data_IF_734064105423
#
_entry.id   IF_734064105423
#
_cell.length_a   1.000
_cell.length_b   1.000
_cell.length_c   1.000
_cell.angle_alpha   90.00
_cell.angle_beta   90.00
_cell.angle_gamma   90.00
#
_symmetry.space_group_name_H-M   'P 1'
#
loop_
_entity.id
_entity.type
_entity.pdbx_description
1 polymer ?
#
# COMPACT_ATOMS: atom_id res chain seq x y z
N UNK A 1 0.96 -8.81 -2.62
CA UNK A 1 0.65 -9.97 -4.11
C UNK A 1 1.22 -11.45 -3.25
N UNK A 2 2.16 -11.78 -3.32
CA UNK A 2 2.05 -13.26 -3.04
C UNK A 2 1.46 -13.95 -1.61
N UNK A 3 1.18 -12.51 -0.67
CA UNK A 3 -0.03 -12.73 0.37
C UNK A 3 -1.34 -13.32 -0.27
N UNK A 4 -1.89 -12.13 -1.25
CA UNK A 4 -2.81 -12.83 -2.34
C UNK A 4 -3.00 -13.77 -2.75
N UNK A 5 -1.88 -14.37 -3.68
CA UNK A 5 -2.03 -15.50 -3.99
C UNK A 5 -1.98 -17.24 -3.60
N UNK A 6 -1.59 -16.61 -1.87
CA UNK A 6 -1.57 -17.67 -0.71
C UNK A 6 -3.28 -18.05 -0.36
N UNK A 7 -3.74 -16.90 -0.55
CA UNK A 7 -5.20 -16.47 0.38
C UNK A 7 -5.75 -17.35 -0.82
N UNK A 8 -6.02 -16.81 -2.30
CA UNK A 8 -6.79 -18.00 -3.09
C UNK A 8 -6.31 -19.47 -3.19
N UNK A 9 -4.95 -19.65 -3.24
CA UNK A 9 -4.71 -21.06 -3.24
C UNK A 9 -4.83 -21.69 -2.08
N UNK A 10 -5.20 -21.59 -0.56
CA UNK A 10 -5.64 -21.47 0.20
C UNK A 10 -6.90 -22.25 0.43
N UNK A 11 -7.77 -20.76 -0.02
CA UNK A 11 -9.41 -20.92 -0.05
C UNK A 11 -10.13 -21.63 -1.06
N UNK A 12 -9.21 -21.75 -2.67
CA UNK A 12 -9.72 -22.81 -3.45
C UNK A 12 -9.90 -24.19 -3.20
N UNK A 13 -10.21 -24.66 -2.07
CA UNK A 13 -10.80 -26.07 -1.85
C UNK A 13 -12.32 -25.93 -0.93
N UNK A 14 -12.45 -24.57 -0.63
CA UNK A 14 -13.31 -24.44 0.60
C UNK A 14 -14.65 -23.79 -0.27
N UNK A 15 -14.16 -22.93 -1.35
CA UNK A 15 -15.03 -22.24 -2.07
C UNK A 15 -16.69 -23.42 -2.35
N UNK A 16 -15.89 -24.61 -2.81
CA UNK A 16 -17.50 -25.03 -3.18
C UNK A 16 -17.24 -26.31 -2.03
N UNK A 17 -16.60 -26.23 -0.85
CA UNK A 17 -17.08 -27.18 0.38
C UNK A 17 -16.56 -26.21 2.20
N UNK A 18 -16.68 -25.35 2.10
CA UNK A 18 -17.17 -24.88 3.21
C UNK A 18 -16.43 -25.66 4.54
N UNK A 19 -16.11 -24.94 5.37
CA UNK A 19 -15.81 -25.63 6.76
C UNK A 19 -15.72 -24.90 8.09
N UNK A 20 -16.41 -25.31 8.90
CA UNK A 20 -15.96 -24.68 10.26
C UNK A 20 -14.87 -25.22 11.14
N UNK A 21 -14.10 -25.90 10.93
CA UNK A 21 -13.00 -26.06 11.60
C UNK A 21 -11.58 -25.23 11.20
N UNK A 22 -11.20 -24.09 12.39
CA UNK A 22 -10.30 -23.11 12.64
C UNK A 22 -9.04 -24.35 11.98
N UNK A 23 -9.04 -25.13 12.82
CA UNK A 23 -7.50 -26.45 12.34
C UNK A 23 -7.14 -27.00 11.10
N UNK A 24 -7.63 -26.74 10.07
CA UNK A 24 -7.63 -26.94 8.26
C UNK A 24 -6.27 -26.87 8.18
N UNK A 25 -6.51 -27.67 7.19
CA UNK A 25 -4.89 -27.69 6.15
C UNK A 25 -4.60 -26.50 5.64
N UNK A 26 -3.97 -25.81 5.74
CA UNK A 26 -3.85 -24.21 5.01
C UNK A 26 -3.88 -24.90 3.21
N UNK A 27 -2.35 -26.03 3.13
CA UNK A 27 -1.95 -26.17 1.47
C UNK A 27 -1.91 -27.82 1.49
N UNK A 28 -3.20 -27.73 0.59
CA UNK A 28 -3.42 -29.63 0.61
C UNK A 28 -2.84 -29.86 -1.02
N UNK A 29 -3.16 -31.13 -1.48
CA UNK A 29 -2.85 -31.75 -2.79
C UNK A 29 -3.91 -31.19 -3.72
N UNK A 30 -4.88 -30.32 -3.16
CA UNK A 30 -6.31 -30.33 -3.83
C UNK A 30 -5.76 -28.53 -3.94
N UNK A 31 -5.04 -28.04 -3.29
CA UNK A 31 -5.25 -26.32 -3.38
C UNK A 31 -4.43 -25.87 -4.56
N UNK A 32 -5.07 -24.81 -5.26
CA UNK A 32 -4.91 -24.62 -6.73
C UNK A 32 -4.73 -23.08 -6.83
N UNK A 33 -3.75 -22.21 -7.81
CA UNK A 33 -4.64 -21.18 -7.87
C UNK A 33 -5.93 -21.00 -8.90
N UNK A 34 -6.64 -19.75 -8.85
CA UNK A 34 -7.75 -19.67 -9.30
C UNK A 34 -7.53 -18.24 -10.26
N UNK A 35 -8.54 -17.64 -10.77
CA UNK A 35 -8.68 -16.39 -11.69
C UNK A 35 -8.34 -15.24 -10.71
N UNK A 36 -8.59 -15.32 -9.42
CA UNK A 36 -7.73 -14.66 -8.70
C UNK A 36 -6.38 -13.96 -8.67
N UNK A 37 -5.71 -15.28 -8.63
CA UNK A 37 -3.87 -14.96 -9.12
C UNK A 37 -3.71 -14.66 -10.37
N UNK A 38 -4.49 -15.01 -11.16
CA UNK A 38 -3.89 -14.87 -12.69
C UNK A 38 -4.20 -13.31 -12.60
N UNK A 39 -5.43 -12.92 -12.63
CA UNK A 39 -5.74 -11.24 -12.88
C UNK A 39 -5.02 -10.54 -11.60
N UNK A 40 -4.60 -11.24 -10.72
CA UNK A 40 -3.65 -10.72 -9.85
C UNK A 40 -2.25 -10.35 -10.41
N UNK A 41 -2.05 -11.27 -11.45
CA UNK A 41 -0.67 -11.55 -12.12
C UNK A 41 -0.81 -10.39 -13.49
N UNK A 42 -1.71 -10.40 -13.73
CA UNK A 42 -1.97 -9.82 -14.67
C UNK A 42 -1.53 -8.26 -14.87
N UNK A 43 -2.43 -7.82 -13.20
CA UNK A 43 -1.99 -6.43 -12.55
C UNK A 43 -0.92 -5.81 -12.69
N UNK A 44 -0.33 -6.90 -11.89
CA UNK A 44 1.29 -6.35 -11.74
C UNK A 44 1.93 -6.00 -12.88
N UNK A 45 1.83 -7.31 -14.14
CA UNK A 45 2.20 -7.46 -15.06
C UNK A 45 2.19 -5.82 -16.13
N UNK A 46 0.26 -5.58 -16.07
CA UNK A 46 0.09 -4.40 -16.41
C UNK A 46 0.96 -2.74 -15.89
N UNK A 47 0.83 -2.80 -14.27
CA UNK A 47 1.70 -2.10 -13.68
C UNK A 47 3.24 -1.85 -14.46
N UNK A 48 4.04 -3.02 -13.78
CA UNK A 48 5.46 -3.09 -14.60
C UNK A 48 5.67 -2.50 -16.09
N UNK A 49 5.19 -2.74 -16.65
CA UNK A 49 5.28 -2.67 -17.95
C UNK A 49 4.39 -1.47 -18.70
N UNK A 50 3.67 -0.66 -17.64
CA UNK A 50 2.80 0.15 -18.56
C UNK A 50 1.70 0.02 -19.62
N UNK A 51 1.25 -1.29 -19.56
CA UNK A 51 -0.19 -2.11 -20.92
C UNK A 51 -1.49 -1.47 -20.58
N UNK A 52 -2.21 -1.95 -20.78
CA UNK A 52 -3.70 -0.90 -20.78
C UNK A 52 -4.06 -2.43 -19.99
N UNK A 53 -4.77 -1.79 -19.12
CA UNK A 53 -5.40 -3.05 -18.14
C UNK A 53 -6.54 -4.27 -18.61
N UNK A 54 -7.24 -3.74 -20.15
CA UNK A 54 -8.19 -4.53 -20.59
C UNK A 54 -7.21 -5.30 -21.37
N UNK A 55 -6.49 -5.14 -21.95
CA UNK A 55 -5.70 -5.97 -22.66
C UNK A 55 -4.86 -6.87 -22.18
N UNK A 56 -4.28 -6.64 -21.00
CA UNK A 56 -3.68 -7.34 -20.17
C UNK A 56 -4.44 -8.35 -19.68
N UNK A 57 -5.85 -7.93 -19.18
CA UNK A 57 -6.67 -9.21 -18.57
C UNK A 57 -6.85 -9.97 -19.48
N UNK A 58 -7.34 -9.52 -20.71
CA UNK A 58 -7.17 -10.45 -21.83
C UNK A 58 -6.04 -11.50 -22.37
N UNK A 59 -5.21 -11.11 -22.45
CA UNK A 59 -3.92 -11.60 -22.75
C UNK A 59 -3.59 -12.53 -21.64
N UNK A 60 -3.69 -12.83 -20.42
CA UNK A 60 -3.63 -13.20 -19.20
C UNK A 60 -4.56 -14.20 -19.13
N UNK A 61 -6.08 -14.19 -19.70
CA UNK A 61 -7.30 -14.79 -19.35
C UNK A 61 -6.75 -15.78 -20.32
N UNK A 62 -6.55 -15.67 -21.86
CA UNK A 62 -5.72 -16.22 -23.10
C UNK A 62 -5.03 -17.54 -22.56
N UNK A 63 -4.09 -17.38 -21.80
CA UNK A 63 -3.19 -18.32 -21.33
C UNK A 63 -4.01 -18.60 -20.26
N UNK A 64 -4.56 -18.35 -19.50
CA UNK A 64 -4.96 -19.48 -18.47
C UNK A 64 -6.43 -19.60 -18.65
N UNK A 65 -7.22 -19.81 -19.17
CA UNK A 65 -8.79 -19.72 -20.20
C UNK A 65 -10.15 -20.90 -18.86
N UNK A 66 -9.17 -21.56 -17.96
CA UNK A 66 -9.67 -22.69 -17.33
C UNK A 66 -9.71 -21.98 -15.71
N UNK A 67 -9.24 -20.96 -15.08
CA UNK A 67 -9.48 -20.78 -13.72
C UNK A 67 -10.43 -20.53 -13.08
N UNK A 68 -11.32 -20.88 -13.14
CA UNK A 68 -12.54 -20.17 -12.01
C UNK A 68 -13.31 -18.74 -12.60
N UNK A 69 -13.04 -17.89 -13.57
CA UNK A 69 -13.72 -17.38 -14.14
C UNK A 69 -15.28 -17.01 -14.43
N UNK A 70 -16.04 -16.05 -13.48
CA UNK A 70 -17.17 -15.58 -13.39
C UNK A 70 -17.75 -15.07 -15.10
N UNK A 71 -18.89 -15.78 -15.10
CA UNK A 71 -19.33 -15.91 -16.55
C UNK A 71 -19.74 -14.47 -17.21
N UNK A 72 -20.02 -13.58 -17.20
CA UNK A 72 -19.49 -12.63 -17.93
C UNK A 72 -17.82 -12.13 -17.61
N UNK A 73 -17.12 -12.07 -16.75
CA UNK A 73 -15.33 -11.74 -17.69
C UNK A 73 -15.53 -12.49 -18.51
N UNK A 74 -15.75 -14.04 -18.07
CA UNK A 74 -15.21 -14.81 -19.63
C UNK A 74 -15.79 -14.74 -21.03
N UNK A 75 -17.14 -14.40 -20.87
CA UNK A 75 -17.62 -13.38 -22.46
C UNK A 75 -17.40 -12.26 -22.33
N UNK A 76 -16.92 -11.60 -22.05
CA UNK A 76 -15.90 -10.23 -21.86
C UNK A 76 -14.64 -10.56 -22.74
N UNK A 77 -13.82 -11.44 -21.72
CA UNK A 77 -12.27 -11.61 -22.41
C UNK A 77 -12.17 -12.62 -23.78
N UNK A 78 -13.46 -13.51 -24.07
CA UNK A 78 -13.51 -14.00 -25.63
C UNK A 78 -13.97 -13.13 -26.55
N UNK A 79 -14.40 -11.66 -25.93
CA UNK A 79 -14.86 -10.84 -27.11
C UNK A 79 -13.59 -9.91 -27.62
N UNK A 80 -14.22 -9.15 -28.36
CA UNK A 80 -13.02 -8.52 -29.55
C UNK A 80 -13.38 -6.99 -28.78
N UNK A 81 -14.51 -7.21 -27.75
CA UNK A 81 -14.12 -5.57 -26.90
C UNK A 81 -13.67 -5.35 -25.75
N UNK A 82 -12.73 -3.80 -25.84
CA UNK A 82 -12.55 -3.83 -24.82
C UNK A 82 -13.33 -3.24 -23.88
N UNK A 83 -14.46 -2.88 -24.27
CA UNK A 83 -15.55 -1.49 -23.37
C UNK A 83 -16.27 -2.80 -21.98
N UNK A 84 -16.14 -1.94 -20.63
CA UNK A 84 -16.46 -2.34 -19.59
C UNK A 84 -17.75 -3.03 -19.82
N UNK A 85 -18.30 -4.31 -19.05
CA UNK A 85 -19.79 -4.98 -19.42
C UNK A 85 -20.51 -4.88 -17.84
N UNK A 86 -20.23 -3.33 -17.47
CA UNK A 86 -21.35 -3.14 -15.91
C UNK A 86 -21.25 -3.76 -14.74
N UNK A 87 -19.99 -4.61 -14.28
CA UNK A 87 -19.93 -5.79 -13.20
C UNK A 87 -19.62 -4.75 -12.29
N UNK A 88 -20.96 -5.65 -10.72
CA UNK A 88 -20.91 -4.93 -9.27
C UNK A 88 -20.32 -6.19 -8.67
N UNK A 89 -19.69 -7.22 -9.28
CA UNK A 89 -18.82 -8.47 -8.72
C UNK A 89 -17.47 -7.78 -7.83
N UNK A 90 -17.21 -9.03 -7.03
CA UNK A 90 -16.12 -8.76 -6.44
C UNK A 90 -14.83 -8.80 -6.93
N UNK A 91 -14.83 -9.53 -8.21
CA UNK A 91 -13.51 -9.52 -9.05
C UNK A 91 -12.75 -8.56 -9.84
N UNK A 92 -13.07 -7.08 -9.32
CA UNK A 92 -11.84 -5.96 -9.28
C UNK A 92 -11.11 -6.05 -7.83
N UNK A 93 -12.26 -6.58 -7.16
CA UNK A 93 -11.12 -5.94 -5.92
C UNK A 93 -10.32 -7.03 -5.18
N UNK A 94 -10.42 -8.55 -5.98
CA UNK A 94 -9.99 -9.82 -5.36
C UNK A 94 -8.21 -9.56 -6.41
N UNK A 95 -8.23 -9.05 -7.26
CA UNK A 95 -6.88 -8.74 -8.22
C UNK A 95 -6.36 -7.50 -8.66
N UNK A 96 -7.02 -6.68 -7.05
CA UNK A 96 -6.29 -5.21 -7.23
C UNK A 96 -5.03 -5.19 -6.33
N UNK A 97 -4.56 -6.15 -5.39
CA UNK A 97 -3.46 -6.05 -4.47
C UNK A 97 -2.17 -5.83 -5.17
N UNK A 98 -2.02 -5.64 -6.48
CA UNK A 98 -0.34 -4.68 -6.50
C UNK A 98 -0.58 -3.61 -6.69
N UNK A 99 -1.88 -2.89 -6.69
CA UNK A 99 -1.99 -1.20 -6.94
C UNK A 99 -1.35 -0.92 -5.67
N UNK A 100 -1.79 -1.23 -4.73
CA UNK A 100 -2.04 -1.26 -3.13
C UNK A 100 -0.22 -1.07 -3.06
N UNK A 101 0.58 -2.09 -3.46
CA UNK A 101 2.51 -1.93 -3.40
C UNK A 101 2.71 -1.12 -4.11
N UNK A 102 2.53 -0.83 -5.01
CA UNK A 102 3.09 0.23 -6.39
C UNK A 102 3.15 1.15 -6.06
N UNK A 103 2.57 2.20 -5.42
CA UNK A 103 2.20 3.39 -5.22
C UNK A 103 2.86 4.16 -4.35
N UNK A 104 3.44 5.51 -3.80
CA UNK A 104 3.39 5.93 -2.43
C UNK A 104 2.76 6.82 -2.28
N UNK A 105 2.22 7.15 -2.87
CA UNK A 105 0.62 7.57 -2.00
C UNK A 105 -0.55 7.17 -2.53
N UNK A 106 -1.66 7.39 -1.41
CA UNK A 106 -2.85 6.75 -1.37
C UNK A 106 -3.49 7.24 -2.31
N UNK A 107 -3.68 8.47 -2.80
CA UNK A 107 -4.31 9.16 -3.49
C UNK A 107 -3.89 8.38 -5.30
N UNK A 108 -2.77 8.25 -5.03
CA UNK A 108 -2.52 7.79 -6.44
C UNK A 108 -3.11 6.10 -6.81
N UNK A 109 -2.62 5.25 -5.42
CA UNK A 109 -3.14 3.94 -5.42
C UNK A 109 -4.86 4.30 -5.36
N UNK A 110 -5.40 4.66 -4.86
CA UNK A 110 -7.03 4.73 -5.17
C UNK A 110 -7.29 5.06 -6.68
N UNK A 111 -6.81 6.46 -7.49
CA UNK A 111 -6.86 6.39 -8.49
C UNK A 111 -6.30 5.56 -9.46
N UNK A 112 -5.06 4.45 -9.12
CA UNK A 112 -5.34 3.54 -10.00
C UNK A 112 -6.04 2.54 -9.84
N UNK A 113 -6.61 1.88 -8.83
CA UNK A 113 -7.37 1.04 -8.52
C UNK A 113 -8.89 1.27 -9.34
N UNK A 114 -9.30 2.48 -9.02
CA UNK A 114 -10.04 2.95 -9.68
C UNK A 114 -10.00 2.45 -11.20
N UNK A 115 -8.77 3.10 -12.56
CA UNK A 115 -8.78 3.02 -13.60
C UNK A 115 -8.52 0.76 -13.33
N UNK A 116 -8.10 0.28 -13.14
CA UNK A 116 -7.89 -1.06 -12.70
C UNK A 116 -9.34 -1.79 -12.94
N UNK A 117 -10.27 -1.18 -11.99
CA UNK A 117 -11.39 -1.94 -11.94
C UNK A 117 -12.37 -1.52 -13.02
N UNK A 118 -12.25 -0.14 -13.61
CA UNK A 118 -13.45 0.70 -14.51
C UNK A 118 -13.59 -0.27 -15.80
N UNK A 119 -12.33 -1.01 -16.63
CA UNK A 119 -12.30 -1.59 -17.27
C UNK A 119 -12.96 -3.12 -17.69
N UNK A 120 -13.67 -3.34 -16.79
CA UNK A 120 -14.80 -4.80 -16.56
C UNK A 120 -15.49 -4.49 -15.65
N UNK A 121 -15.15 -3.89 -14.16
CA UNK A 121 -16.18 -3.36 -13.56
C UNK A 121 -16.69 -2.16 -13.24
N UNK A 122 -17.32 -1.53 -14.08
CA UNK A 122 -17.36 0.15 -13.68
C UNK A 122 -18.54 0.46 -12.80
N UNK A 123 -19.01 -0.49 -12.12
CA UNK A 123 -20.18 -0.12 -11.24
C UNK A 123 -19.39 0.21 -9.75
N UNK A 124 -20.24 1.63 -9.25
CA UNK A 124 -19.71 2.26 -8.10
C UNK A 124 -18.89 1.11 -7.42
N UNK A 125 -19.64 0.74 -6.45
CA UNK A 125 -19.78 -0.81 -6.00
C UNK A 125 -18.78 -1.19 -5.72
N UNK A 126 -18.28 -1.92 -7.27
CA UNK A 126 -17.04 -2.65 -7.61
C UNK A 126 -15.32 -1.71 -7.65
N UNK A 127 -15.59 -0.18 -7.84
CA UNK A 127 -14.79 0.29 -8.09
C UNK A 127 -14.35 0.58 -6.70
N UNK A 128 -15.41 1.39 -5.56
CA UNK A 128 -15.04 1.29 -4.28
C UNK A 128 -14.77 0.16 -3.83
N UNK A 129 -15.34 -1.00 -3.69
CA UNK A 129 -13.80 -2.38 -3.27
C UNK A 129 -12.80 -1.86 -3.63
N UNK A 130 -12.33 -2.36 -4.91
CA UNK A 130 -10.92 -2.38 -5.64
C UNK A 130 -10.50 -1.69 -4.75
N UNK A 131 -11.06 -0.08 -4.52
CA UNK A 131 -10.05 1.24 -3.92
C UNK A 131 -10.12 0.91 -2.58
N UNK A 132 -10.76 0.27 -1.48
CA UNK A 132 -11.13 -0.15 -0.58
C UNK A 132 -9.48 -1.05 -0.05
N UNK A 133 -9.72 -2.11 -1.16
CA UNK A 133 -8.30 -3.20 -1.24
C UNK A 133 -7.09 -2.45 -0.91
N UNK A 134 -7.04 -1.48 -1.76
CA UNK A 134 -5.85 -1.28 -2.77
C UNK A 134 -5.73 -0.02 -1.38
N UNK A 135 -6.33 0.54 -1.05
CA UNK A 135 -6.25 1.53 0.39
C UNK A 135 -6.04 0.79 1.85
N UNK A 136 -6.27 0.27 1.64
CA UNK A 136 -5.85 -0.83 3.04
C UNK A 136 -4.71 -1.41 2.78
N UNK A 137 -4.30 -2.01 1.50
CA UNK A 137 -2.76 -2.62 1.46
C UNK A 137 -1.65 -1.43 1.50
N UNK A 138 -2.54 -0.28 1.09
CA UNK A 138 -1.09 1.03 1.17
C UNK A 138 -1.24 1.48 2.38
N UNK A 139 -2.22 1.50 3.07
CA UNK A 139 -2.54 2.01 4.77
C UNK A 139 -1.76 0.62 5.42
N UNK A 140 -1.87 -0.39 5.84
CA UNK A 140 -1.23 -1.40 6.12
C UNK A 140 0.21 -1.76 6.36
N UNK A 141 0.42 -1.52 4.89
CA UNK A 141 2.25 -1.46 4.49
C UNK A 141 2.80 0.06 5.41
N UNK A 142 2.00 1.31 5.34
CA UNK A 142 2.36 2.48 5.40
C UNK A 142 2.49 2.87 6.86
N UNK A 143 1.39 2.74 8.25
CA UNK A 143 1.64 2.56 9.38
C UNK A 143 1.32 1.38 9.91
N UNK A 144 1.07 0.39 9.99
CA UNK A 144 1.09 -1.03 10.49
C UNK A 144 -0.16 -0.62 11.69
N UNK A 145 -1.01 0.33 11.35
CA UNK A 145 -2.04 0.27 12.73
C UNK A 145 -3.78 0.19 11.85
N UNK A 146 -4.07 -0.78 12.77
CA UNK A 146 -5.71 -1.68 12.22
C UNK A 146 -6.86 -0.17 11.98
N UNK A 147 -6.33 0.59 13.18
CA UNK A 147 -7.31 1.49 13.24
C UNK A 147 -7.50 2.42 12.54
N UNK A 148 -6.27 2.65 11.98
CA UNK A 148 -6.53 3.60 10.87
C UNK A 148 -7.15 3.12 9.55
N UNK A 149 -6.57 1.98 9.71
CA UNK A 149 -7.26 0.99 8.40
C UNK A 149 -8.36 0.70 8.52
N UNK A 150 -9.45 0.71 9.96
CA UNK A 150 -10.49 0.89 9.94
C UNK A 150 -11.35 2.18 9.95
N UNK A 151 -10.37 2.96 10.57
CA UNK A 151 -11.06 4.53 10.73
C UNK A 151 -11.61 5.00 8.71
N UNK A 152 -10.34 4.75 8.25
CA UNK A 152 -10.42 4.64 6.50
C UNK A 152 -11.37 4.39 6.13
N UNK A 153 -11.47 2.87 6.33
CA UNK A 153 -12.61 2.07 5.51
C UNK A 153 -14.10 2.29 5.72
N UNK A 154 -14.07 2.84 6.97
CA UNK A 154 -15.18 3.24 7.68
C UNK A 154 -15.59 4.67 7.27
N UNK A 155 -14.95 5.47 7.09
CA UNK A 155 -15.28 6.68 6.94
C UNK A 155 -15.67 7.13 5.69
N UNK A 156 -14.76 6.68 4.67
CA UNK A 156 -13.83 7.05 3.34
C UNK A 156 -15.52 5.82 2.51
N UNK A 157 -15.71 5.01 2.71
CA UNK A 157 -16.53 3.63 1.40
C UNK A 157 -17.42 3.79 2.62
N UNK A 158 -18.17 3.79 4.00
CA UNK A 158 -19.50 3.64 4.78
C UNK A 158 -19.12 1.93 5.20
N UNK A 159 -18.31 1.10 5.11
CA UNK A 159 -18.10 -0.04 5.18
C UNK A 159 -18.52 -0.02 6.92
N UNK A 160 -19.15 -1.24 7.29
CA UNK A 160 -19.74 -1.81 8.57
C UNK A 160 -18.85 -2.58 8.75
N UNK A 161 -17.68 -2.45 10.17
CA UNK A 161 -16.82 -3.35 9.96
C UNK A 161 -16.55 -4.17 11.61
N UNK A 162 -17.83 -3.54 12.42
CA UNK A 162 -17.64 -4.16 13.84
C UNK A 162 -17.82 -5.35 14.24
N UNK A 163 -18.28 -6.19 13.16
CA UNK A 163 -18.94 -7.95 13.16
C UNK A 163 -18.07 -8.40 13.71
N UNK A 164 -18.08 -9.52 14.62
CA UNK A 164 -17.29 -10.37 15.25
C UNK A 164 -17.62 -11.65 13.91
N UNK A 165 -16.35 -12.88 14.03
CA UNK A 165 -16.42 -13.88 12.59
C UNK A 165 -17.61 -14.92 13.26
N UNK A 166 -18.00 -15.16 14.30
CA UNK A 166 -18.77 -15.79 14.76
C UNK A 166 -20.29 -15.22 14.32
N UNK A 167 -20.40 -14.15 14.26
CA UNK A 167 -21.74 -13.37 13.80
C UNK A 167 -21.96 -13.19 11.86
N UNK A 168 -20.71 -13.33 11.45
CA UNK A 168 -20.61 -13.55 9.94
C UNK A 168 -21.07 -14.39 9.98
N UNK A 169 -20.06 -15.79 10.28
CA UNK A 169 -20.45 -17.08 9.84
C UNK A 169 -22.27 -17.88 10.20
N UNK A 170 -22.36 -17.08 11.32
CA UNK A 170 -23.87 -17.60 11.37
C UNK A 170 -25.11 -17.30 10.41
N UNK A 171 -25.07 -15.59 9.59
CA UNK A 171 -25.88 -15.44 8.54
C UNK A 171 -24.67 -15.19 7.12
N UNK A 172 -24.43 -15.82 6.91
CA UNK A 172 -23.64 -15.25 5.25
C UNK A 172 -23.72 -16.43 4.68
N UNK A 173 -23.73 -16.07 3.52
CA UNK A 173 -23.99 -16.86 2.47
C UNK A 173 -23.36 -16.84 1.42
N UNK A 174 -23.33 -17.53 0.12
CA UNK A 174 -21.97 -17.16 -0.76
C UNK A 174 -22.10 -15.84 -1.48
N UNK A 175 -22.10 -15.13 -1.52
CA UNK A 175 -22.22 -13.85 -2.25
C UNK A 175 -20.82 -13.36 -3.47
N UNK A 176 -21.18 -12.74 -4.28
CA UNK A 176 -20.26 -12.33 -5.32
C UNK A 176 -20.01 -11.34 -5.43
N UNK A 177 -20.96 -10.49 -5.07
CA UNK A 177 -21.21 -9.17 -4.54
C UNK A 177 -20.02 -8.10 -4.02
N UNK A 178 -19.31 -6.91 -4.62
CA UNK A 178 -18.33 -6.72 -3.72
C UNK A 178 -18.67 -6.07 -3.04
N UNK A 179 -20.26 -5.77 -2.77
CA UNK A 179 -20.64 -4.67 -1.36
C UNK A 179 -20.97 -6.02 -0.30
N UNK A 180 -20.94 -7.29 -0.33
CA UNK A 180 -21.57 -8.29 0.27
C UNK A 180 -20.21 -9.33 0.82
N UNK A 181 -18.96 -9.58 -0.41
CA UNK A 181 -17.98 -10.28 0.18
C UNK A 181 -17.26 -9.74 0.54
N UNK A 182 -16.55 -8.40 -0.12
CA UNK A 182 -15.21 -7.57 0.06
C UNK A 182 -15.73 -6.81 1.96
N UNK A 183 -16.20 -6.38 2.27
CA UNK A 183 -16.37 -5.93 4.13
C UNK A 183 -16.14 -7.31 4.76
N UNK A 184 -16.51 -8.53 4.31
CA UNK A 184 -16.33 -9.42 5.33
C UNK A 184 -15.21 -10.13 5.03
N UNK A 185 -14.09 -10.10 3.60
CA UNK A 185 -12.92 -10.17 3.94
C UNK A 185 -11.79 -9.80 4.61
N UNK A 186 -12.05 -8.18 4.68
CA UNK A 186 -12.00 -6.80 5.78
C UNK A 186 -11.84 -7.01 7.14
N UNK A 187 -12.93 -7.69 7.57
CA UNK A 187 -13.23 -8.03 8.99
C UNK A 187 -12.18 -8.70 9.03
N UNK A 188 -11.98 -10.23 8.21
CA UNK A 188 -11.33 -11.43 8.84
C UNK A 188 -9.81 -10.74 8.90
N UNK A 189 -9.57 -10.21 7.85
CA UNK A 189 -7.97 -9.11 8.49
C UNK A 189 -8.07 -8.68 9.70
N UNK A 190 -9.06 -7.56 10.05
CA UNK A 190 -9.07 -6.77 11.56
C UNK A 190 -9.32 -7.91 12.73
N UNK A 191 -10.07 -8.71 12.57
CA UNK A 191 -9.96 -9.51 13.48
C UNK A 191 -8.92 -10.73 13.69
N UNK A 192 -7.64 -10.67 12.86
CA UNK A 192 -6.84 -11.67 12.83
C UNK A 192 -5.47 -11.06 13.95
N UNK A 193 -4.86 -11.83 14.34
CA UNK A 193 -3.32 -11.81 15.25
C UNK A 193 -2.43 -11.62 14.38
N UNK A 194 -2.18 -12.86 13.23
CA UNK A 194 -0.80 -12.53 11.91
C UNK A 194 -1.66 -13.03 10.27
N UNK A 195 -0.76 -13.34 9.97
CA UNK A 195 -1.35 -13.60 8.45
C UNK A 195 -2.12 -15.28 8.05
N UNK A 196 -1.96 -15.96 9.08
CA UNK A 196 -2.53 -17.39 8.84
C UNK A 196 -3.83 -16.72 9.60
N UNK A 197 -4.19 -16.91 11.02
CA UNK A 197 -5.24 -16.10 11.18
C UNK A 197 -6.25 -15.34 10.66
N UNK A 198 -5.43 -14.56 9.50
CA UNK A 198 -6.63 -13.63 8.63
C UNK A 198 -6.85 -14.18 7.73
N UNK A 199 -6.36 -15.27 6.72
CA UNK A 199 -6.74 -16.45 5.97
C UNK A 199 -7.45 -17.34 6.35
N UNK A 200 -7.33 -17.76 7.49
CA UNK A 200 -8.08 -18.62 8.26
C UNK A 200 -9.49 -17.95 8.70
N UNK A 201 -9.24 -16.48 9.32
CA UNK A 201 -10.93 -16.11 9.63
C UNK A 201 -11.61 -15.94 8.54
N UNK A 202 -10.78 -15.61 7.00
CA UNK A 202 -11.50 -15.43 5.56
C UNK A 202 -12.36 -16.57 5.33
N UNK A 203 -11.30 -17.92 5.49
CA UNK A 203 -12.13 -19.53 4.82
C UNK A 203 -13.53 -19.78 5.86
N UNK A 204 -13.21 -19.56 7.33
CA UNK A 204 -14.20 -19.95 8.07
C UNK A 204 -15.81 -19.05 7.94
N UNK A 205 -15.53 -17.71 7.19
CA UNK A 205 -16.86 -17.12 6.99
C UNK A 205 -17.32 -17.98 5.65
N UNK A 206 -17.03 -18.66 4.97
CA UNK A 206 -18.09 -19.97 3.86
C UNK A 206 -18.02 -18.46 2.99
N UNK A 207 -18.42 -19.21 2.01
CA UNK A 207 -19.04 -18.39 0.94
C UNK A 207 -17.81 -18.46 -0.16
N UNK A 208 -17.38 -17.16 -0.90
CA UNK A 208 -16.26 -17.07 -1.83
C UNK A 208 -15.16 -17.31 -1.21
N UNK A 209 -14.51 -18.46 -0.59
CA UNK A 209 -13.75 -18.34 0.60
C UNK A 209 -12.32 -18.02 -0.45
N UNK A 210 -12.04 -18.52 -1.87
CA UNK A 210 -10.70 -17.94 -2.52
C UNK A 210 -10.85 -16.62 -2.41
N UNK A 211 -11.87 -16.18 -2.37
CA UNK A 211 -12.06 -14.67 -2.86
C UNK A 211 -11.70 -13.60 -1.32
N UNK A 212 -12.09 -14.07 -0.59
CA UNK A 212 -12.20 -13.58 1.02
C UNK A 212 -10.84 -13.76 1.49
N UNK A 213 -10.30 -15.47 1.03
CA UNK A 213 -8.98 -15.24 1.22
C UNK A 213 -7.75 -14.79 0.07
N UNK A 214 -8.28 -14.35 -0.67
CA UNK A 214 -7.20 -13.74 -1.39
C UNK A 214 -6.83 -11.81 -1.15
N UNK A 215 -7.99 -11.39 -0.36
CA UNK A 215 -8.25 -10.05 -0.15
C UNK A 215 -7.81 -9.90 1.23
N UNK A 216 -8.20 -10.82 2.45
CA UNK A 216 -7.83 -10.75 3.78
C UNK A 216 -5.90 -11.30 3.26
N UNK A 217 -5.96 -12.11 2.90
CA UNK A 217 -4.28 -12.50 2.43
C UNK A 217 -3.27 -11.40 2.38
N UNK A 218 -3.69 -10.30 0.86
CA UNK A 218 -3.27 -9.23 0.60
C UNK A 218 -3.02 -8.18 1.76
N UNK A 219 -4.20 -7.89 2.74
CA UNK A 219 -4.24 -6.91 3.38
C UNK A 219 -3.01 -7.25 4.63
N UNK A 220 -3.47 -8.55 4.92
CA UNK A 220 -2.56 -9.09 5.96
C UNK A 220 -1.51 -9.25 5.59
N UNK A 221 -0.56 -9.48 4.60
CA UNK A 221 0.65 -9.23 4.24
C UNK A 221 1.48 -7.98 3.80
N UNK A 222 0.52 -6.90 3.99
CA UNK A 222 1.40 -5.62 4.19
C UNK A 222 1.55 -5.32 5.53
N UNK A 223 0.63 -5.61 6.69
CA UNK A 223 0.32 -5.82 7.62
C UNK A 223 1.81 -6.74 8.16
N UNK A 224 1.55 -7.57 8.32
CA UNK A 224 2.77 -8.32 9.21
C UNK A 224 3.80 -8.31 8.58
N UNK A 225 4.83 -9.11 9.61
CA UNK A 225 5.86 -9.01 9.67
C UNK A 225 6.12 -10.01 8.37
N UNK A 226 5.32 -10.74 8.02
CA UNK A 226 5.89 -12.12 7.22
C UNK A 226 4.92 -12.92 7.55
N UNK A 227 4.62 -14.30 6.12
CA UNK A 227 3.35 -14.85 6.35
C UNK A 227 3.91 -16.25 6.84
N UNK A 228 4.83 -16.59 7.23
CA UNK A 228 5.55 -17.27 7.38
C UNK A 228 6.94 -18.11 6.08
N UNK A 229 7.55 -18.42 6.24
CA UNK A 229 8.61 -18.96 5.30
C UNK A 229 7.96 -20.23 4.24
N UNK A 230 7.19 -20.93 5.05
CA UNK A 230 6.57 -22.51 4.36
C UNK A 230 5.66 -21.65 3.41
N UNK A 231 5.14 -21.04 3.75
CA UNK A 231 3.59 -20.73 3.03
C UNK A 231 4.41 -19.74 1.49
N UNK A 232 5.30 -19.04 1.63
CA UNK A 232 5.80 -18.65 0.41
C UNK A 232 6.39 -19.65 -0.70
N UNK A 233 6.69 -20.58 -0.18
CA UNK A 233 7.48 -22.09 -0.76
C UNK A 233 6.37 -22.67 -1.42
N UNK A 234 4.93 -22.96 -0.69
CA UNK A 234 4.04 -23.35 -1.43
C UNK A 234 3.48 -22.65 -1.99
N UNK A 235 3.21 -21.23 -1.90
CA UNK A 235 3.11 -21.06 -3.46
C UNK A 235 3.99 -21.00 -4.73
N UNK A 236 4.97 -20.50 -4.46
CA UNK A 236 6.03 -20.42 -5.97
C UNK A 236 6.00 -22.46 -5.94
N UNK A 237 5.84 -23.28 -5.42
CA UNK A 237 5.32 -24.62 -6.09
C UNK A 237 4.01 -24.91 -7.02
N UNK A 238 3.46 -24.08 -6.64
CA UNK A 238 2.25 -24.26 -7.17
C UNK A 238 1.82 -23.35 -8.31
N UNK A 239 2.92 -21.90 -8.46
CA UNK A 239 2.62 -21.42 -9.65
C UNK A 239 3.70 -21.77 -10.58
N UNK A 240 2.88 -21.93 -11.92
CA UNK A 240 3.91 -22.70 -13.11
C UNK A 240 4.76 -20.63 -13.68
N UNK A 241 5.70 -21.28 -14.61
CA UNK A 241 6.95 -20.23 -14.75
C UNK A 241 6.42 -18.94 -15.12
N UNK A 242 5.17 -19.19 -16.02
CA UNK A 242 4.81 -17.69 -16.26
C UNK A 242 4.33 -16.63 -14.83
N UNK A 243 3.70 -17.38 -14.31
CA UNK A 243 3.35 -16.41 -12.97
C UNK A 243 4.29 -16.25 -11.96
N UNK A 244 4.79 -17.41 -12.10
CA UNK A 244 6.13 -17.03 -10.70
C UNK A 244 6.96 -16.12 -11.21
N UNK A 245 7.72 -16.28 -12.58
CA UNK A 245 8.18 -15.22 -13.56
C UNK A 245 7.97 -13.56 -12.68
N UNK A 246 6.82 -13.09 -13.18
CA UNK A 246 5.58 -12.14 -13.19
C UNK A 246 6.11 -11.51 -11.43
N UNK A 247 5.46 -12.69 -10.62
CA UNK A 247 5.79 -12.56 -9.17
C UNK A 247 6.75 -11.67 -8.87
N UNK A 248 8.02 -13.10 -8.78
CA UNK A 248 9.25 -12.17 -8.73
C UNK A 248 9.69 -10.99 -8.99
N UNK A 249 9.68 -10.42 -10.11
CA UNK A 249 9.57 -9.28 -10.80
C UNK A 249 9.16 -8.40 -10.20
N UNK A 250 7.61 -8.50 -9.52
CA UNK A 250 6.91 -7.54 -8.71
C UNK A 250 7.59 -7.36 -7.61
N UNK A 251 7.77 -9.00 -6.75
CA UNK A 251 8.06 -8.40 -6.03
C UNK A 251 10.07 -8.14 -4.83
N UNK A 252 10.68 -8.13 -6.17
CA UNK A 252 11.79 -7.87 -5.79
C UNK A 252 11.86 -6.47 -5.86
N UNK A 253 12.70 -6.05 -5.14
CA UNK A 253 12.61 -4.59 -5.16
C UNK A 253 13.59 -4.23 -6.12
N UNK A 254 12.52 -3.20 -6.92
CA UNK A 254 12.95 -2.61 -8.45
C UNK A 254 13.64 -1.55 -7.98
N UNK A 255 14.95 -1.50 -8.57
CA UNK A 255 16.07 -0.30 -8.39
C UNK A 255 15.59 1.40 -8.75
N UNK A 256 14.32 1.42 -8.63
CA UNK A 256 13.47 2.32 -9.50
C UNK A 256 12.39 2.82 -8.13
N UNK A 257 12.64 2.38 -7.02
CA UNK A 257 11.41 2.70 -5.76
C UNK A 257 12.28 2.48 -4.57
N UNK A 258 12.73 3.76 -4.28
CA UNK A 258 13.78 3.76 -3.07
C UNK A 258 12.89 3.72 -2.17
N UNK A 259 11.90 2.74 -0.89
CA UNK A 259 11.60 2.88 -0.07
C UNK A 259 12.08 4.14 0.77
N UNK A 260 11.27 5.14 0.86
CA UNK A 260 11.30 6.41 1.84
C UNK A 260 11.42 6.02 2.98
N UNK A 261 12.68 5.97 3.47
CA UNK A 261 13.15 5.79 5.06
C UNK A 261 12.62 7.59 5.65
N UNK A 262 11.39 6.88 6.64
CA UNK A 262 10.91 7.52 7.43
C UNK A 262 11.47 8.30 8.97
N UNK A 263 11.65 9.36 8.87
CA UNK A 263 12.58 10.08 10.25
C UNK A 263 11.36 10.47 11.87
N UNK A 264 11.87 10.17 12.50
CA UNK A 264 10.86 9.92 14.02
C UNK A 264 11.41 11.26 14.36
N UNK A 265 10.62 12.96 13.81
CA UNK A 265 10.76 14.39 14.25
C UNK A 265 9.65 14.79 14.63
N UNK A 266 9.33 15.50 16.30
CA UNK A 266 8.25 15.72 16.39
C UNK A 266 8.81 17.21 16.62
N UNK A 267 9.76 18.28 16.09
CA UNK A 267 9.39 19.41 16.29
C UNK A 267 8.66 20.40 15.55
N UNK A 268 8.24 21.33 16.21
CA UNK A 268 7.47 22.92 15.61
C UNK A 268 8.06 23.89 15.48
N UNK A 269 9.35 24.39 15.53
CA UNK A 269 10.58 25.06 15.41
C UNK A 269 11.13 25.49 13.99
N UNK A 270 10.49 25.39 12.96
CA UNK A 270 11.06 25.61 11.55
C UNK A 270 11.43 27.09 10.96
N UNK A 271 12.05 26.80 9.82
CA UNK A 271 13.21 27.59 9.67
C UNK A 271 12.75 27.67 8.41
N UNK A 272 12.34 29.10 7.27
CA UNK A 272 12.45 28.94 5.78
C UNK A 272 13.14 30.21 5.57
N UNK A 273 13.83 29.56 4.43
CA UNK A 273 14.70 30.04 3.25
C UNK A 273 14.03 30.27 2.19
N UNK A 274 13.04 31.39 1.79
CA UNK A 274 12.51 31.83 0.68
C UNK A 274 14.03 31.54 -0.66
N UNK A 275 13.57 31.18 -1.82
CA UNK A 275 14.44 31.25 -2.89
C UNK A 275 14.00 31.94 -4.16
N UNK A 276 14.00 32.45 -5.30
CA UNK A 276 13.79 32.73 -6.22
C UNK A 276 12.96 31.67 -6.59
N UNK A 277 11.95 32.97 -7.61
CA UNK A 277 10.93 31.58 -8.17
C UNK A 277 9.76 30.80 -7.38
N UNK A 278 9.90 31.41 -6.23
CA UNK A 278 8.31 30.82 -5.24
C UNK A 278 9.50 29.59 -4.95
N UNK A 279 10.39 29.18 -4.68
CA UNK A 279 11.11 27.77 -4.56
C UNK A 279 11.52 28.04 -2.53
N UNK A 280 11.57 27.41 -1.41
CA UNK A 280 12.03 27.37 -0.30
C UNK A 280 12.73 26.12 0.37
N UNK A 281 13.71 26.66 1.01
CA UNK A 281 14.12 25.66 2.04
C UNK A 281 13.67 25.49 3.40
N UNK A 282 13.33 24.39 3.98
CA UNK A 282 13.08 24.55 5.51
C UNK A 282 14.05 23.76 5.87
N UNK A 283 14.20 24.33 7.44
CA UNK A 283 15.16 23.31 8.63
C UNK A 283 14.27 23.55 9.50
N UNK A 284 14.05 22.23 10.36
CA UNK A 284 13.71 21.89 11.82
C UNK A 284 14.68 21.15 12.89
N UNK A 285 14.72 22.15 13.94
CA UNK A 285 15.49 21.89 14.47
C UNK A 285 15.23 20.79 15.91
N UNK A 286 15.41 20.28 15.69
CA UNK A 286 15.15 18.75 16.93
C UNK A 286 16.37 18.45 17.63
N UNK A 287 15.76 18.59 18.89
CA UNK A 287 16.41 17.86 20.22
C UNK A 287 16.66 16.22 19.84
N UNK A 288 17.98 16.08 20.24
CA UNK A 288 18.40 14.64 20.37
C UNK A 288 18.50 14.64 21.65
N UNK A 289 17.42 13.34 22.87
CA UNK A 289 17.81 13.17 23.90
C UNK A 289 18.72 12.71 24.78
N UNK A 290 18.90 13.91 25.71
CA UNK A 290 20.07 13.52 27.17
C UNK A 290 21.03 13.97 26.28
N UNK A 291 21.41 15.27 25.54
CA UNK A 291 22.41 15.83 25.26
C UNK A 291 22.38 17.22 25.24
N UNK A 292 23.57 18.14 25.01
CA UNK A 292 23.09 19.67 24.94
C UNK A 292 23.13 19.79 23.32
N UNK A 293 23.64 18.73 22.45
CA UNK A 293 23.51 18.69 20.91
C UNK A 293 22.32 18.62 20.84
N UNK A 294 22.10 19.54 18.94
CA UNK A 294 20.63 19.65 18.74
C UNK A 294 21.24 19.06 16.87
N UNK A 295 20.27 18.57 16.38
CA UNK A 295 20.06 18.33 14.99
C UNK A 295 19.40 19.32 14.29
N UNK A 296 19.68 19.74 13.31
CA UNK A 296 19.09 20.97 12.41
C UNK A 296 18.52 20.17 10.98
N UNK A 297 17.80 19.67 10.48
CA UNK A 297 17.42 19.03 9.41
C UNK A 297 16.68 19.63 8.17
N UNK A 298 17.46 19.91 7.42
CA UNK A 298 17.11 20.27 5.94
C UNK A 298 16.23 19.73 5.38
N UNK A 299 14.70 20.04 4.61
CA UNK A 299 13.96 19.72 3.99
C UNK A 299 13.30 20.41 3.05
N UNK A 300 12.49 19.84 1.99
CA UNK A 300 11.73 20.61 0.86
C UNK A 300 10.13 20.80 1.70
N UNK A 301 9.21 21.55 0.64
CA UNK A 301 7.89 21.60 0.83
C UNK A 301 6.60 20.26 1.03
N UNK A 302 7.41 19.09 0.74
CA UNK A 302 6.68 18.22 0.89
C UNK A 302 7.18 16.87 1.86
N UNK A 303 8.09 17.49 2.74
CA UNK A 303 8.63 17.08 3.94
C UNK A 303 9.63 15.64 3.65
N UNK A 304 10.02 16.13 2.79
CA UNK A 304 11.71 15.35 2.22
C UNK A 304 12.93 15.78 2.83
N UNK A 305 13.17 15.33 3.67
CA UNK A 305 14.65 15.48 3.85
C UNK A 305 15.88 15.33 3.33
N UNK A 306 16.36 16.13 2.89
CA UNK A 306 17.42 15.38 2.29
C UNK A 306 18.84 16.12 2.89
N UNK A 307 19.05 16.36 4.01
CA UNK A 307 20.75 17.20 4.81
C UNK A 307 20.39 17.09 6.16
N UNK A 308 21.18 16.66 7.19
CA UNK A 308 21.26 16.93 8.87
C UNK A 308 22.44 17.98 8.97
N UNK A 309 22.85 18.67 9.71
CA UNK A 309 23.34 19.07 10.24
C UNK A 309 23.56 19.14 11.99
N UNK A 310 24.97 18.59 12.44
CA UNK A 310 24.77 18.64 14.13
C UNK A 310 25.60 19.65 14.60
N UNK A 311 24.89 20.43 15.90
CA UNK A 311 25.56 21.56 16.49
C UNK A 311 25.68 20.98 18.05
N UNK A 312 26.33 21.97 18.71
CA UNK A 312 26.76 21.32 20.26
C UNK A 312 25.98 22.25 21.36
N UNK A 313 25.12 22.74 20.84
CA UNK A 313 23.52 23.54 21.66
C UNK A 313 22.81 24.84 20.41
N UNK A 314 21.81 24.72 21.03
CA UNK A 314 20.49 25.39 20.54
C UNK A 314 20.73 26.62 20.14
N UNK A 315 21.87 27.60 20.20
CA UNK A 315 22.25 28.86 20.45
C UNK A 315 23.23 28.65 19.24
N UNK A 316 24.06 27.30 18.81
CA UNK A 316 25.11 27.63 17.72
C UNK A 316 24.24 27.47 16.56
N UNK A 317 22.81 26.55 16.78
CA UNK A 317 22.55 26.28 15.36
C UNK A 317 21.30 27.32 15.08
N UNK A 318 20.63 28.15 15.96
CA UNK A 318 19.91 29.55 15.79
C UNK A 318 20.81 30.36 15.01
N UNK A 319 21.92 30.73 15.76
CA UNK A 319 22.83 31.47 15.11
C UNK A 319 23.70 31.38 13.71
N UNK A 320 24.09 29.86 13.69
CA UNK A 320 23.91 29.52 12.02
C UNK A 320 23.02 29.29 11.07
N UNK A 321 21.77 29.42 10.99
CA UNK A 321 20.58 29.50 10.67
C UNK A 321 20.47 30.98 10.04
N UNK A 322 20.36 31.85 10.87
CA UNK A 322 20.30 33.28 11.03
C UNK A 322 21.46 33.83 9.68
N UNK A 323 22.44 33.52 9.80
CA UNK A 323 23.59 33.95 9.30
C UNK A 323 23.49 33.64 7.88
N UNK A 324 23.05 31.90 7.73
CA UNK A 324 22.72 31.69 6.48
C UNK A 324 21.17 32.02 5.97
N UNK A 325 20.41 33.15 6.20
CA UNK A 325 19.47 33.47 5.61
C UNK A 325 18.01 33.10 5.73
N UNK A 326 17.93 31.97 7.04
CA UNK A 326 17.01 31.23 7.35
C UNK A 326 16.38 32.43 8.25
N UNK A 327 14.81 32.58 7.63
CA UNK A 327 14.38 33.25 8.90
C UNK A 327 13.70 32.32 9.47
N UNK A 328 12.87 32.43 10.85
CA UNK A 328 12.41 31.51 11.77
C UNK A 328 10.86 31.78 11.74
N UNK A 329 10.16 30.85 10.98
CA UNK A 329 8.68 30.93 10.79
C UNK A 329 7.90 31.04 11.81
N UNK A 330 7.96 31.08 12.84
CA UNK A 330 6.89 31.56 14.40
C UNK A 330 6.90 33.21 13.89
N UNK A 331 8.06 33.65 14.21
CA UNK A 331 8.88 35.37 14.43
C UNK A 331 8.65 35.90 13.21
N UNK A 332 8.05 35.30 12.01
CA UNK A 332 7.83 36.47 10.45
C UNK A 332 6.38 35.99 9.88
N UNK A 333 5.65 37.20 9.43
CA UNK A 333 4.56 37.46 9.57
C UNK A 333 3.92 37.18 8.27
N UNK A 334 5.49 37.84 7.46
CA UNK A 334 5.35 37.58 5.83
C UNK A 334 5.04 36.26 4.85
N UNK A 335 6.44 35.70 5.61
CA UNK A 335 6.60 34.30 5.39
C UNK A 335 5.04 33.22 5.50
N UNK A 336 4.30 33.23 6.70
CA UNK A 336 3.13 33.33 6.82
C UNK A 336 2.22 33.28 6.37
N UNK A 337 2.36 34.08 5.37
CA UNK A 337 1.38 34.85 4.41
C UNK A 337 1.57 34.11 3.13
N UNK A 338 2.55 33.47 2.92
CA UNK A 338 3.05 32.91 1.22
C UNK A 338 3.34 31.45 1.89
N UNK A 339 3.24 30.98 3.05
CA UNK A 339 4.17 29.64 2.76
C UNK A 339 3.75 28.60 4.18
N UNK A 340 3.08 27.73 3.67
CA UNK A 340 2.83 26.67 4.88
C UNK A 340 3.95 25.80 5.24
N UNK A 341 4.47 25.53 6.52
CA UNK A 341 5.71 24.77 7.06
C UNK A 341 5.53 23.19 6.79
N UNK A 342 6.31 22.50 6.21
CA UNK A 342 6.35 20.86 6.10
C UNK A 342 5.43 20.16 7.14
N UNK A 343 4.68 18.86 6.86
CA UNK A 343 3.73 18.51 7.82
C UNK A 343 4.36 16.89 8.27
N UNK A 344 4.46 16.32 9.34
CA UNK A 344 4.44 14.95 9.27
C UNK A 344 3.79 13.84 8.14
N UNK A 345 4.39 12.66 7.76
CA UNK A 345 5.33 12.23 8.32
C UNK A 345 6.98 12.63 7.13
N UNK A 346 7.83 13.02 7.72
CA UNK A 346 9.38 13.08 7.58
C UNK A 346 9.81 11.70 6.86
N UNK A 347 10.62 12.35 5.44
CA UNK A 347 11.36 10.72 5.33
C UNK A 347 12.65 11.15 4.50
N UNK A 348 13.52 10.31 4.05
CA UNK A 348 14.78 10.47 3.31
C UNK A 348 14.26 10.78 2.26
N UNK A 349 14.54 11.93 1.44
CA UNK A 349 14.86 12.23 -0.05
C UNK A 349 15.96 12.63 -0.52
N UNK A 350 16.41 12.88 -1.76
CA UNK A 350 17.68 13.28 -2.60
C UNK A 350 16.96 14.67 -2.44
N UNK A 351 18.04 15.03 -2.87
CA UNK A 351 17.88 17.02 -2.86
C UNK A 351 17.39 17.20 -4.29
N UNK A 352 16.89 18.12 -3.81
CA UNK A 352 15.60 18.54 -4.87
C UNK A 352 16.67 19.00 -6.18
N UNK A 353 17.72 19.49 -6.20
CA UNK A 353 18.35 20.49 -7.30
C UNK A 353 19.77 18.87 -7.37
N UNK A 354 20.02 17.96 -6.85
CA UNK A 354 21.13 16.93 -7.24
C UNK A 354 21.83 17.54 -5.94
N UNK A 355 23.05 17.38 -5.71
CA UNK A 355 24.21 17.20 -4.75
C UNK A 355 24.56 18.81 -4.45
N UNK A 356 23.77 19.87 -4.61
CA UNK A 356 24.62 21.47 -5.01
C UNK A 356 23.99 21.97 -4.33
N UNK A 357 22.85 22.01 -3.87
CA UNK A 357 22.69 23.51 -2.81
C UNK A 357 21.79 23.87 -1.42
N UNK A 358 22.06 22.65 -1.08
CA UNK A 358 22.17 23.10 0.52
C UNK A 358 23.20 22.15 1.27
N UNK A 359 24.43 21.75 0.73
CA UNK A 359 25.57 21.02 1.31
C UNK A 359 26.12 22.16 2.18
N UNK A 360 26.20 21.60 3.66
CA UNK A 360 26.99 22.14 4.45
C UNK A 360 28.73 22.85 4.29
N UNK A 361 29.15 22.47 2.76
CA UNK A 361 30.18 23.16 1.99
C UNK A 361 30.11 24.27 2.17
N UNK A 362 29.31 25.60 2.48
CA UNK A 362 29.48 26.94 2.09
C UNK A 362 28.26 27.33 3.84
N UNK A 363 28.23 26.70 4.48
CA UNK A 363 27.93 26.46 5.98
C UNK A 363 29.51 26.86 6.60
N UNK A 364 29.61 28.13 6.63
CA UNK A 364 30.73 28.81 8.00
C UNK A 364 30.29 27.99 9.44
N UNK A 365 30.45 27.05 9.38
CA UNK A 365 30.81 26.55 11.14
C UNK A 365 32.22 26.04 11.19
N UNK A 366 32.91 26.45 12.70
CA UNK A 366 33.77 26.45 12.90
C UNK A 366 34.26 25.23 13.55
N UNK A 367 33.32 24.57 13.65
CA UNK A 367 33.25 22.94 14.16
C UNK A 367 32.71 21.92 13.54
N UNK A 368 33.35 20.67 13.11
CA UNK A 368 32.95 19.03 13.47
C UNK A 368 32.12 18.69 12.23
N UNK A 369 32.44 17.66 12.12
CA UNK A 369 31.97 16.35 10.58
C UNK A 369 30.77 16.12 10.39
N UNK A 370 30.70 15.35 9.30
CA UNK A 370 29.70 15.12 8.07
C UNK A 370 29.24 13.91 8.44
N UNK A 371 28.21 13.47 9.05
CA UNK A 371 28.00 11.86 9.21
C UNK A 371 26.94 11.81 8.02
N UNK A 372 27.16 10.99 6.59
CA UNK A 372 25.83 10.72 5.30
C UNK A 372 25.46 9.53 5.46
#
# INVERSE_FOLDING_TARGET
MIGAIAGDIIGSVFEHNPTTDNHFTLFSRKSRFTDDTVLTVATADALMNNKDYAQSYKDWFNLYPRQGYGGSFKKWAQSDSLEPYGSWGNGSAMRVSPVGWFFNSLNQTLEEARRSSAVTHNHPDAIAAAQAVAGAIFLARKTKDKQIIYNFLRYKFGYELDKEISEIQADYHFDVSAKGSVPQAIIAFLKSTDYESAVRNAVLLGGDADTQACIAGAIAQAFYPGMGLFTEEEVYKRLDKKLADVVIKFTKPSSHNSAKEYLPLFGNDFWCKPLENHQQNWALINHISDSQNVAVYFMNELSGVFDRLMFNNLDEAVLSLRKNYFLRYSENEELKEYFGPPEAPFYIAPHPKGYIYSSGKYWHTKTGQRYV
#
